data_IF_182532138812
#
_entry.id   IF_182532138812
#
_cell.length_a   1.000
_cell.length_b   1.000
_cell.length_c   1.000
_cell.angle_alpha   90.00
_cell.angle_beta   90.00
_cell.angle_gamma   90.00
#
_symmetry.space_group_name_H-M   'P 1'
#
loop_
_entity.id
_entity.type
_entity.pdbx_description
1 polymer ?
#
# COMPACT_ATOMS: atom_id res chain seq x y z
N UNK A 1 -0.92 20.63 -18.80
CA UNK A 1 -0.82 21.61 -18.29
C UNK A 1 -0.30 20.99 -17.06
N UNK A 2 0.50 21.48 -15.96
CA UNK A 2 1.19 20.81 -14.83
C UNK A 2 0.20 20.64 -13.99
N UNK A 3 -0.22 19.29 -13.57
CA UNK A 3 -1.25 19.35 -12.46
C UNK A 3 -0.29 20.00 -11.09
N UNK A 4 -1.78 20.20 -10.21
CA UNK A 4 -1.23 20.86 -9.09
C UNK A 4 -0.74 19.67 -7.81
N UNK A 5 -0.61 18.73 -8.27
CA UNK A 5 -0.63 17.64 -7.26
C UNK A 5 0.41 17.67 -7.13
N UNK A 6 0.86 16.07 -5.82
CA UNK A 6 2.14 16.29 -4.83
C UNK A 6 2.90 15.19 -6.39
N UNK A 7 4.44 15.05 -5.83
CA UNK A 7 5.22 14.73 -7.06
C UNK A 7 5.58 13.46 -6.57
N UNK A 8 5.95 12.41 -7.12
CA UNK A 8 6.81 11.49 -7.09
C UNK A 8 7.93 11.01 -8.05
N UNK A 9 8.96 11.99 -8.20
CA UNK A 9 10.03 12.01 -8.91
C UNK A 9 9.41 13.01 -10.38
N UNK A 10 9.37 12.88 -11.75
CA UNK A 10 8.94 13.32 -12.88
C UNK A 10 7.29 13.56 -12.65
N UNK A 11 7.01 12.38 -12.19
CA UNK A 11 5.67 12.50 -12.38
C UNK A 11 4.35 13.57 -11.20
N UNK A 12 3.57 13.82 -11.75
CA UNK A 12 2.32 14.29 -10.65
C UNK A 12 1.49 13.41 -10.17
N UNK A 13 0.97 13.00 -8.88
CA UNK A 13 -0.22 12.03 -8.61
C UNK A 13 -1.50 12.93 -8.49
N UNK A 14 -2.44 12.31 -9.12
CA UNK A 14 -3.69 12.37 -8.83
C UNK A 14 -4.10 12.01 -7.44
N UNK A 15 -4.27 12.40 -6.64
CA UNK A 15 -4.56 11.57 -5.45
C UNK A 15 -6.26 11.64 -5.48
N UNK A 16 -6.70 12.92 -5.88
CA UNK A 16 -8.56 13.10 -5.60
C UNK A 16 -8.75 11.25 -6.66
N UNK A 17 -8.46 11.30 -7.50
CA UNK A 17 -8.94 10.48 -8.60
C UNK A 17 -8.69 8.42 -8.10
N UNK A 18 -7.26 8.99 -7.34
CA UNK A 18 -6.94 7.47 -6.68
C UNK A 18 -8.35 7.29 -5.44
N UNK A 19 -8.35 8.38 -4.71
CA UNK A 19 -9.16 8.08 -3.75
C UNK A 19 -10.93 7.83 -3.99
N UNK A 20 -11.02 8.80 -4.89
CA UNK A 20 -12.69 8.10 -5.69
C UNK A 20 -12.45 6.96 -6.10
N UNK A 21 -11.94 6.03 -6.83
CA UNK A 21 -11.85 5.16 -7.20
C UNK A 21 -11.45 3.65 -6.09
N UNK A 22 -10.14 3.89 -5.62
CA UNK A 22 -9.60 2.80 -4.64
C UNK A 22 -9.89 2.66 -3.04
N UNK A 23 -10.29 3.91 -2.90
CA UNK A 23 -10.78 4.17 -1.21
C UNK A 23 -12.37 2.98 -1.17
N UNK A 24 -13.29 3.13 -2.04
CA UNK A 24 -14.38 2.30 -1.62
C UNK A 24 -13.90 1.01 -1.37
N UNK A 25 -13.49 0.09 -2.32
CA UNK A 25 -12.99 -0.82 -2.17
C UNK A 25 -12.03 -1.53 -1.33
N UNK A 26 -11.30 -0.60 -0.26
CA UNK A 26 -10.54 -0.76 0.94
C UNK A 26 -11.60 -0.16 2.08
N UNK A 27 -12.64 0.11 1.94
CA UNK A 27 -14.18 0.06 3.18
C UNK A 27 -14.15 -1.33 3.37
N UNK A 28 -14.19 -1.52 5.26
CA UNK A 28 -14.00 -2.99 5.77
C UNK A 28 -15.60 -3.21 5.07
N UNK A 29 -15.69 -4.66 4.67
CA UNK A 29 -16.59 -5.56 4.43
C UNK A 29 -16.96 -6.76 5.02
N UNK A 30 -17.94 -6.61 6.05
CA UNK A 30 -17.54 -8.71 6.70
C UNK A 30 -18.00 -9.46 5.76
N UNK A 31 -18.50 -9.14 4.47
CA UNK A 31 -18.54 -10.70 3.33
C UNK A 31 -17.10 -10.42 2.61
N UNK A 32 -16.31 -9.57 2.88
CA UNK A 32 -14.73 -9.73 2.26
C UNK A 32 -13.70 -10.42 3.65
N UNK A 33 -13.31 -11.57 2.89
CA UNK A 33 -12.50 -11.91 3.42
C UNK A 33 -10.93 -11.62 3.57
N UNK A 34 -10.99 -11.38 1.87
CA UNK A 34 -9.62 -10.73 1.71
C UNK A 34 -9.57 -9.29 0.81
N UNK A 35 -8.47 -9.47 1.10
CA UNK A 35 -8.45 -7.50 0.45
C UNK A 35 -6.67 -7.94 -0.24
N UNK A 36 -7.09 -6.99 -1.83
CA UNK A 36 -5.63 -7.21 -2.41
C UNK A 36 -5.03 -5.64 -2.86
N UNK A 37 -3.74 -5.26 -2.58
CA UNK A 37 -3.34 -4.38 -2.83
C UNK A 37 -2.05 -4.54 -3.39
N UNK A 38 -1.65 -4.42 -5.04
CA UNK A 38 -1.14 -4.63 -5.69
C UNK A 38 -0.04 -3.58 -5.15
N UNK A 39 0.15 -2.24 -5.21
CA UNK A 39 0.82 -1.76 -4.58
C UNK A 39 0.75 -1.19 -3.50
N UNK A 40 1.35 -0.96 -2.39
CA UNK A 40 1.88 0.14 -1.51
C UNK A 40 3.18 0.99 -1.60
N UNK A 41 2.86 1.77 -2.13
CA UNK A 41 4.17 3.03 -2.65
C UNK A 41 4.22 4.58 -2.36
N UNK A 42 5.15 5.46 -2.26
CA UNK A 42 5.44 6.40 -2.77
C UNK A 42 4.33 7.49 -3.34
N UNK A 43 3.55 6.88 -4.28
CA UNK A 43 2.33 7.19 -4.99
C UNK A 43 1.14 7.43 -4.06
N UNK A 44 0.77 6.59 -3.39
CA UNK A 44 -0.30 6.10 -2.53
C UNK A 44 -0.59 6.72 -1.38
N UNK A 45 0.90 6.89 -1.55
CA UNK A 45 0.79 7.11 0.27
C UNK A 45 0.86 8.81 0.34
N UNK A 46 1.00 9.64 -0.89
CA UNK A 46 0.15 11.12 -0.55
C UNK A 46 -1.18 10.97 -0.09
N UNK A 47 -1.80 10.13 -0.47
CA UNK A 47 -3.06 10.03 0.40
C UNK A 47 -2.91 9.46 1.95
N UNK A 48 -3.41 10.69 2.82
CA UNK A 48 -4.04 10.44 4.12
C UNK A 48 -4.56 9.35 4.31
N UNK A 49 -5.94 9.31 3.35
CA UNK A 49 -6.99 8.46 3.83
C UNK A 49 -6.28 6.93 3.31
N UNK A 50 -6.14 7.12 2.03
CA UNK A 50 -5.55 5.54 1.66
C UNK A 50 -4.61 4.52 3.06
N UNK A 51 -3.45 5.71 3.33
CA UNK A 51 -3.08 5.26 5.15
C UNK A 51 -3.87 4.65 6.13
N UNK A 52 -4.57 5.54 6.28
CA UNK A 52 -5.55 5.21 7.46
C UNK A 52 -6.85 4.05 6.98
N UNK A 53 -7.04 3.34 5.67
CA UNK A 53 -7.84 2.66 5.55
C UNK A 53 -6.92 1.36 5.31
N UNK A 54 -5.57 1.41 5.15
CA UNK A 54 -4.67 0.49 5.37
C UNK A 54 -4.50 0.01 6.55
N UNK A 55 -3.97 0.45 7.55
CA UNK A 55 -4.23 0.55 8.57
C UNK A 55 -5.39 -0.04 9.18
N UNK A 56 -6.82 0.59 9.00
CA UNK A 56 -7.81 -0.05 9.24
C UNK A 56 -8.02 -1.76 9.54
N UNK A 57 -7.92 -2.14 8.05
CA UNK A 57 -7.72 -3.24 7.25
C UNK A 57 -6.87 -4.02 8.53
N UNK A 58 -5.19 -3.90 8.77
CA UNK A 58 -4.48 -4.25 9.45
C UNK A 58 -4.59 -4.78 10.76
N UNK A 59 -5.68 -4.26 11.23
CA UNK A 59 -5.92 -3.85 12.58
C UNK A 59 -7.10 -4.68 12.78
N UNK A 60 -7.60 -5.85 12.00
CA UNK A 60 -9.04 -5.96 12.30
C UNK A 60 -8.32 -8.11 12.24
N UNK A 61 -8.58 -8.67 13.25
CA UNK A 61 -8.64 -9.80 12.96
C UNK A 61 -8.85 -10.89 12.29
N UNK A 62 -10.08 -10.75 11.23
CA UNK A 62 -11.24 -11.31 10.42
C UNK A 62 -10.73 -11.20 9.16
N UNK A 63 -9.78 -10.33 9.06
CA UNK A 63 -9.74 -10.18 6.80
C UNK A 63 -8.36 -10.39 6.70
N UNK A 64 -7.78 -10.98 5.57
CA UNK A 64 -6.72 -11.27 5.08
C UNK A 64 -6.34 -9.83 4.11
N UNK A 65 -5.03 -9.39 4.26
CA UNK A 65 -4.23 -8.45 3.74
C UNK A 65 -3.37 -8.73 2.83
N UNK A 66 -2.93 -8.62 1.42
CA UNK A 66 -2.31 -9.52 0.62
C UNK A 66 -1.87 -8.18 -0.40
N UNK A 67 -0.57 -8.21 -0.54
CA UNK A 67 -0.19 -6.83 -1.38
C UNK A 67 1.35 -6.67 -1.27
N UNK A 68 1.79 -5.53 -2.42
CA UNK A 68 3.20 -5.33 -2.42
C UNK A 68 3.46 -4.46 -1.65
N UNK A 69 4.56 -4.22 -1.18
CA UNK A 69 4.90 -2.75 -0.41
C UNK A 69 6.88 -2.45 -1.42
N UNK A 70 6.56 -1.21 -1.18
CA UNK A 70 8.09 -0.85 -1.58
C UNK A 70 9.24 -1.27 -0.97
N UNK A 71 9.88 -2.21 -1.50
CA UNK A 71 11.08 -2.11 -0.76
C UNK A 71 12.42 -1.30 -0.81
N UNK A 72 13.13 -1.26 0.35
CA UNK A 72 13.96 -0.32 0.88
C UNK A 72 15.31 -0.55 -0.17
N UNK A 73 15.82 0.68 -0.82
CA UNK A 73 16.36 0.67 -2.10
C UNK A 73 17.94 1.53 -1.72
N UNK A 74 18.77 1.01 -1.66
CA UNK A 74 19.83 1.97 -1.55
C UNK A 74 19.90 3.01 -0.71
N UNK A 75 19.54 2.51 1.25
CA UNK A 75 19.06 3.47 1.96
C UNK A 75 17.93 4.45 2.02
N UNK A 76 17.68 4.28 0.70
CA UNK A 76 15.82 5.04 0.93
C UNK A 76 15.06 4.38 1.24
N UNK A 77 14.48 4.11 2.33
CA UNK A 77 13.34 3.57 2.99
C UNK A 77 11.84 4.62 2.95
N UNK A 78 10.65 3.45 2.71
CA UNK A 78 9.58 4.13 3.12
C UNK A 78 8.26 4.41 4.60
N UNK A 79 8.85 4.91 5.30
CA UNK A 79 8.16 4.40 6.70
C UNK A 79 7.07 4.34 6.92
N UNK A 80 6.36 4.66 6.09
CA UNK A 80 5.26 3.96 6.27
C UNK A 80 5.25 2.02 5.69
N UNK A 81 5.97 1.68 4.63
CA UNK A 81 5.90 0.54 4.09
C UNK A 81 6.49 -0.49 5.48
N UNK A 82 7.92 0.40 6.20
CA UNK A 82 8.14 -0.09 6.97
C UNK A 82 7.43 -0.44 8.39
N UNK A 83 6.68 0.90 8.62
CA UNK A 83 5.61 0.30 9.68
C UNK A 83 4.84 -0.78 9.20
N UNK A 84 3.98 -1.14 7.88
CA UNK A 84 3.17 -2.26 7.99
C UNK A 84 3.97 -3.84 7.87
N UNK A 85 5.04 -3.92 7.22
CA UNK A 85 6.07 -4.88 7.39
C UNK A 85 6.58 -4.98 9.15
N UNK A 86 6.36 -4.13 9.70
CA UNK A 86 6.74 -4.73 11.26
C UNK A 86 5.42 -4.88 12.04
N UNK A 87 4.32 -4.44 11.24
CA UNK A 87 2.87 -4.52 12.16
C UNK A 87 2.72 -6.10 12.58
N UNK A 88 2.34 -6.64 13.86
CA UNK A 88 2.12 -7.64 13.98
C UNK A 88 1.27 -8.48 13.25
N UNK A 89 1.51 -10.23 13.22
CA UNK A 89 0.95 -10.87 12.47
C UNK A 89 1.20 -10.66 10.37
N UNK A 90 1.65 -9.28 10.72
CA UNK A 90 2.48 -9.81 8.84
C UNK A 90 3.67 -10.41 8.92
N UNK A 91 3.37 -11.02 7.29
CA UNK A 91 4.53 -11.65 6.98
C UNK A 91 4.60 -10.79 5.85
N UNK A 92 6.38 -11.01 5.93
CA UNK A 92 7.24 -10.43 4.07
C UNK A 92 7.87 -11.22 3.85
N UNK A 93 7.64 -11.20 2.52
CA UNK A 93 8.52 -12.03 1.78
C UNK A 93 9.15 -11.25 0.79
N UNK A 94 10.48 -11.00 0.80
CA UNK A 94 11.20 -10.74 -0.20
C UNK A 94 11.59 -11.14 -1.45
N UNK A 95 10.92 -10.56 -1.99
CA UNK A 95 10.73 -11.40 -3.83
C UNK A 95 12.01 -10.73 -4.45
N UNK A 96 13.09 -11.46 -5.33
CA UNK A 96 14.08 -11.11 -5.79
C UNK A 96 13.98 -11.28 -7.03
N UNK A 97 14.34 -11.37 -8.55
CA UNK A 97 14.65 -12.14 -9.72
C UNK A 97 14.90 -13.57 -9.48
N UNK A 98 15.31 -14.26 -8.61
CA UNK A 98 15.52 -15.48 -8.17
C UNK A 98 14.86 -16.55 -7.87
N UNK A 99 13.68 -15.84 -6.99
CA UNK A 99 13.27 -16.64 -5.93
C UNK A 99 11.29 -16.26 -6.05
N UNK A 100 11.17 -15.25 -7.38
CA UNK A 100 9.83 -15.09 -8.02
C UNK A 100 8.81 -15.78 -8.30
N UNK A 101 9.40 -17.64 -8.75
CA UNK A 101 8.61 -18.41 -8.72
C UNK A 101 8.53 -19.23 -8.07
N UNK A 102 9.00 -18.77 -6.65
CA UNK A 102 9.10 -19.95 -5.52
C UNK A 102 7.98 -19.60 -4.45
N UNK A 103 7.59 -18.13 -4.71
CA UNK A 103 7.31 -17.79 -3.36
C UNK A 103 5.46 -17.33 -4.20
#
# INVERSE_FOLDING_TARGET
GKGDGPKTGPYTVDVPSLERLALPTLEFDPNIQVYVLDEIGRMELHSVKFKQHVQALLARDNVRLVGAITAPRYGHRVEFCDHVAATPGVTVHNLTKANREQV
#
